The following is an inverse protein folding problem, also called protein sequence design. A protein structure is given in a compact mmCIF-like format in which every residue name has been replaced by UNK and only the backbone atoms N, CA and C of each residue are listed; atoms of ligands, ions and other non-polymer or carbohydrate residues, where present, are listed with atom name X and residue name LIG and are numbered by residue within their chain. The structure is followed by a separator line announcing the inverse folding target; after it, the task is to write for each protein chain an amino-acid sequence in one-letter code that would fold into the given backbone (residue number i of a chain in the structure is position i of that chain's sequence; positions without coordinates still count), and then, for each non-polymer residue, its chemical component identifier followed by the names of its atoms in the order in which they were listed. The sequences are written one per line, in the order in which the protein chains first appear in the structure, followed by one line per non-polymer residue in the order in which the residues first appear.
data_IF_903309059313
#
_entry.id   IF_903309059313
#
_cell.length_a   1.000
_cell.length_b   1.000
_cell.length_c   1.000
_cell.angle_alpha   90.00
_cell.angle_beta   90.00
_cell.angle_gamma   90.00
#
_symmetry.space_group_name_H-M   'P 1'
#
loop_
_entity.id
_entity.type
_entity.pdbx_description
1 polymer ?
#
# COMPACT_ATOMS: atom_id res chain seq x y z
N UNK A 1 -47.32 -17.98 -16.49
CA UNK A 1 -46.79 -16.76 -15.97
C UNK A 1 -46.38 -16.67 -14.33
N UNK A 2 -45.00 -16.86 -14.30
CA UNK A 2 -44.17 -17.69 -13.41
C UNK A 2 -43.61 -16.17 -12.99
N UNK A 3 -43.87 -14.80 -12.55
CA UNK A 3 -42.87 -13.37 -12.11
C UNK A 3 -43.36 -13.25 -11.29
N UNK A 4 -43.56 -13.46 -10.20
CA UNK A 4 -43.75 -12.77 -8.46
C UNK A 4 -42.79 -13.34 -7.62
N UNK A 5 -41.66 -14.51 -7.49
CA UNK A 5 -41.12 -14.59 -6.39
C UNK A 5 -39.58 -14.43 -6.95
N UNK A 6 -39.15 -13.46 -7.56
CA UNK A 6 -38.04 -12.53 -7.72
C UNK A 6 -37.52 -11.44 -7.09
N UNK A 7 -38.71 -11.08 -6.14
CA UNK A 7 -38.35 -9.72 -5.46
C UNK A 7 -37.52 -9.21 -4.09
N UNK A 8 -37.20 -10.08 -3.56
CA UNK A 8 -37.26 -10.38 -2.27
C UNK A 8 -35.76 -11.10 -1.80
N UNK A 9 -34.58 -10.55 -2.58
CA UNK A 9 -33.69 -11.41 -2.57
C UNK A 9 -32.64 -9.83 -2.88
N UNK A 10 -33.13 -8.95 -3.35
CA UNK A 10 -32.53 -7.80 -3.51
C UNK A 10 -32.26 -6.92 -2.14
N UNK A 11 -32.29 -7.22 -0.67
CA UNK A 11 -32.82 -6.29 0.54
C UNK A 11 -32.06 -6.68 1.57
N UNK A 12 -30.43 -7.53 1.31
CA UNK A 12 -29.71 -7.61 2.49
C UNK A 12 -28.07 -7.39 1.58
N UNK A 13 -27.90 -5.80 1.59
CA UNK A 13 -26.92 -6.04 1.04
C UNK A 13 -26.80 -4.44 0.47
N UNK A 14 -26.44 -3.88 1.75
CA UNK A 14 -25.95 -2.57 1.75
C UNK A 14 -25.92 -1.69 3.26
N UNK A 15 -24.77 -2.19 3.99
CA UNK A 15 -25.05 -1.63 5.26
C UNK A 15 -22.76 -2.16 5.77
N UNK A 16 -21.86 -2.24 4.53
CA UNK A 16 -20.66 -1.78 4.36
C UNK A 16 -20.58 -0.27 4.72
N UNK A 17 -20.24 -0.30 5.78
CA UNK A 17 -19.99 1.08 5.96
C UNK A 17 -18.57 1.09 5.48
N UNK A 18 -18.69 2.34 4.68
CA UNK A 18 -17.73 3.02 4.35
C UNK A 18 -16.72 3.85 5.46
N UNK A 19 -16.19 3.23 5.57
CA UNK A 19 -14.71 3.65 6.34
C UNK A 19 -13.96 3.87 5.66
N UNK A 20 -14.24 5.32 5.06
CA UNK A 20 -13.57 6.18 4.42
C UNK A 20 -12.07 5.71 4.45
N UNK A 21 -11.24 5.77 3.79
CA UNK A 21 -9.80 5.32 3.60
C UNK A 21 -8.87 6.38 4.59
N UNK A 22 -9.90 7.79 4.31
CA UNK A 22 -9.56 8.76 5.31
C UNK A 22 -9.24 8.91 6.67
N UNK A 23 -10.37 7.71 7.69
CA UNK A 23 -10.13 7.79 8.92
C UNK A 23 -9.43 6.81 9.25
N UNK A 24 -8.52 5.93 8.26
CA UNK A 24 -7.35 5.10 8.34
C UNK A 24 -5.83 5.75 8.22
N UNK A 25 -5.46 6.07 7.52
CA UNK A 25 -4.75 6.94 7.19
C UNK A 25 -4.44 8.00 8.26
N UNK A 26 -5.38 8.79 8.68
CA UNK A 26 -5.03 9.55 9.68
C UNK A 26 -4.88 9.15 10.79
N UNK A 27 -5.50 8.17 11.03
CA UNK A 27 -5.12 7.41 12.15
C UNK A 27 -4.00 6.41 12.16
N UNK A 28 -3.19 6.40 11.04
CA UNK A 28 -2.09 5.74 10.53
C UNK A 28 -0.85 6.60 11.24
N UNK A 29 -1.02 7.91 11.33
CA UNK A 29 0.21 8.59 11.48
C UNK A 29 0.08 9.02 12.59
N UNK A 30 -1.72 9.13 13.15
CA UNK A 30 -1.75 10.16 14.57
C UNK A 30 -1.42 9.30 15.63
N UNK A 31 -1.27 8.27 15.43
CA UNK A 31 -1.34 7.27 16.93
C UNK A 31 0.44 6.83 17.12
N UNK A 32 1.14 6.90 16.05
CA UNK A 32 2.50 6.54 16.27
C UNK A 32 3.00 7.21 17.14
N UNK A 33 3.70 7.23 17.77
CA UNK A 33 4.63 8.04 18.66
C UNK A 33 3.79 8.35 20.11
N UNK A 34 2.67 7.65 20.63
CA UNK A 34 1.53 8.01 21.80
C UNK A 34 1.52 6.76 22.67
N UNK A 35 2.07 5.43 21.74
CA UNK A 35 1.84 4.05 22.29
C UNK A 35 3.27 3.41 22.82
N UNK A 36 4.13 4.09 22.53
CA UNK A 36 5.74 3.47 22.64
C UNK A 36 5.66 2.45 21.51
N UNK A 37 7.08 1.74 21.06
CA UNK A 37 7.49 1.32 19.90
C UNK A 37 6.84 -0.23 19.49
N UNK A 38 6.16 -0.68 21.25
CA UNK A 38 5.70 -1.79 20.57
C UNK A 38 3.81 -2.00 20.54
N UNK A 39 3.34 -0.65 20.60
CA UNK A 39 2.27 -0.01 20.05
C UNK A 39 2.22 0.20 18.79
N UNK A 40 3.18 0.93 18.22
CA UNK A 40 3.34 1.35 17.24
C UNK A 40 3.56 0.56 16.34
N UNK A 41 4.44 -0.77 16.58
CA UNK A 41 4.91 -1.60 15.51
C UNK A 41 3.61 -3.04 15.76
N UNK A 42 2.84 -2.66 16.84
CA UNK A 42 0.76 -3.65 16.54
C UNK A 42 0.58 -3.11 15.17
N UNK A 43 0.17 -1.53 15.40
CA UNK A 43 -0.40 -0.77 14.48
C UNK A 43 0.13 -1.40 12.65
N UNK A 44 1.77 -0.64 12.83
CA UNK A 44 1.95 -0.70 11.26
C UNK A 44 1.41 -2.00 11.14
N UNK A 45 1.89 -3.32 11.94
CA UNK A 45 1.86 -4.69 11.32
C UNK A 45 0.18 -5.45 10.82
N UNK A 46 -0.71 -4.57 11.55
CA UNK A 46 -2.36 -4.15 11.35
C UNK A 46 -2.46 -3.63 9.70
N UNK A 47 -1.85 -2.29 10.05
CA UNK A 47 -2.27 -1.11 8.73
C UNK A 47 -1.64 -1.88 7.33
N UNK A 48 -0.54 -2.36 7.82
CA UNK A 48 0.19 -3.34 6.41
C UNK A 48 -0.29 -4.30 5.75
N UNK A 49 -1.00 -5.30 6.68
CA UNK A 49 -2.21 -6.24 6.06
C UNK A 49 -2.91 -5.62 5.23
N UNK A 50 -4.04 -4.71 6.25
CA UNK A 50 -5.31 -3.72 5.45
C UNK A 50 -5.36 -3.63 4.34
N UNK A 51 -3.71 -2.56 4.73
CA UNK A 51 -3.79 -1.81 2.76
C UNK A 51 -3.62 -2.64 1.69
N UNK A 52 -2.56 -4.21 1.98
CA UNK A 52 -2.81 -5.03 1.09
C UNK A 52 -3.64 -5.57 0.36
N UNK A 53 -4.94 -6.14 1.81
CA UNK A 53 -6.02 -6.91 1.63
C UNK A 53 -6.95 -5.99 1.00
N UNK A 54 -6.87 -4.70 0.65
CA UNK A 54 -7.51 -3.33 0.34
C UNK A 54 -7.19 -3.36 -1.02
N UNK A 55 -6.20 -3.05 -1.47
CA UNK A 55 -5.39 -3.09 -3.30
C UNK A 55 -5.92 -4.57 -3.47
N UNK A 56 -5.82 -5.43 -3.22
CA UNK A 56 -6.18 -6.89 -3.81
C UNK A 56 -7.48 -6.67 -4.15
N UNK A 57 -8.34 -6.23 -3.29
CA UNK A 57 -9.46 -6.55 -3.53
C UNK A 57 -10.16 -4.93 -4.62
N UNK A 58 -9.19 -4.20 -4.89
CA UNK A 58 -9.74 -3.08 -6.30
C UNK A 58 -9.03 -2.42 -6.68
N UNK A 59 -8.11 -3.52 -7.34
CA UNK A 59 -7.12 -3.10 -8.25
C UNK A 59 -6.91 -4.43 -8.80
N UNK A 60 -6.69 -4.65 -10.27
CA UNK A 60 -6.34 -5.87 -11.17
C UNK A 60 -4.59 -6.53 -11.01
N UNK A 61 -4.07 -7.29 -11.46
CA UNK A 61 -2.95 -8.04 -11.70
C UNK A 61 -1.63 -6.77 -12.20
N UNK A 62 -2.10 -5.87 -13.41
CA UNK A 62 -1.45 -4.71 -14.03
C UNK A 62 -1.25 -3.53 -12.54
N UNK A 63 -2.35 -3.40 -12.54
CA UNK A 63 -1.86 -2.40 -11.31
C UNK A 63 -1.35 -3.17 -9.62
N UNK A 64 -1.64 -3.95 -9.29
CA UNK A 64 -1.05 -4.65 -8.49
C UNK A 64 0.50 -4.54 -8.43
N UNK A 65 1.12 -5.03 -9.79
CA UNK A 65 2.19 -4.60 -10.28
C UNK A 65 2.67 -3.56 -10.15
N UNK A 66 2.04 -2.00 -10.94
CA UNK A 66 2.13 -0.73 -10.79
C UNK A 66 2.61 -0.38 -9.45
N UNK A 67 1.82 -0.66 -8.28
CA UNK A 67 1.41 -0.34 -6.96
C UNK A 67 2.81 -1.14 -6.22
N UNK A 68 3.17 -2.30 -6.68
CA UNK A 68 4.42 -3.01 -6.12
C UNK A 68 5.76 -2.12 -6.25
N UNK A 69 5.74 -1.58 -7.64
CA UNK A 69 6.78 -1.05 -8.32
C UNK A 69 6.79 0.10 -7.63
N UNK A 70 5.99 1.33 -7.60
CA UNK A 70 6.14 2.61 -6.92
C UNK A 70 6.51 2.38 -5.26
N UNK A 71 6.39 1.44 -4.58
CA UNK A 71 6.04 1.35 -3.56
C UNK A 71 7.82 0.76 -3.12
N UNK A 72 8.23 -0.37 -3.86
CA UNK A 72 9.79 -0.45 -4.12
C UNK A 72 10.62 0.90 -4.58
N UNK A 73 10.18 1.69 -5.47
CA UNK A 73 10.66 2.71 -5.87
C UNK A 73 11.24 3.90 -5.00
N UNK A 74 9.85 4.49 -4.34
CA UNK A 74 10.14 5.43 -2.84
C UNK A 74 11.03 4.66 -2.06
N UNK A 75 10.99 3.96 -1.91
CA UNK A 75 11.70 2.61 -0.55
C UNK A 75 12.93 2.77 -0.73
N UNK A 76 13.24 2.66 -2.22
CA UNK A 76 14.87 2.85 -2.95
C UNK A 76 15.60 3.68 -2.50
N UNK A 77 14.39 4.78 -2.93
CA UNK A 77 14.50 6.45 -2.90
C UNK A 77 14.86 7.02 -1.33
N UNK A 78 14.21 6.63 -0.85
CA UNK A 78 14.46 6.85 0.68
C UNK A 78 15.76 6.49 1.36
N UNK A 79 16.27 5.20 1.13
CA UNK A 79 17.11 4.08 1.54
C UNK A 79 18.53 5.35 1.06
N UNK A 80 18.72 5.63 -0.45
CA UNK A 80 19.80 6.26 -1.34
C UNK A 80 20.11 7.51 -1.20
N UNK A 81 18.99 8.41 -0.25
CA UNK A 81 19.43 9.04 0.56
C UNK A 81 19.77 9.03 1.65
N UNK A 82 19.38 8.22 2.67
CA UNK A 82 19.56 7.80 3.76
C UNK A 82 20.70 7.09 4.34
N UNK A 83 21.61 6.63 3.18
CA UNK A 83 22.86 5.99 3.20
C UNK A 83 23.87 6.96 4.11
N UNK A 84 23.64 8.03 4.52
CA UNK A 84 24.27 9.34 5.14
C UNK A 84 23.96 9.83 6.15
N UNK A 85 23.16 9.16 7.11
CA UNK A 85 22.70 9.58 7.52
C UNK A 85 21.26 9.26 8.45
N UNK A 86 21.14 8.23 9.42
CA UNK A 86 19.71 7.80 10.35
C UNK A 86 18.99 8.77 11.11
N UNK A 87 19.06 10.21 11.20
CA UNK A 87 18.13 11.33 10.81
C UNK A 87 17.09 11.60 9.50
N UNK A 88 17.75 10.89 8.87
CA UNK A 88 16.95 11.32 7.34
C UNK A 88 16.20 10.14 6.89
N UNK A 89 16.09 8.94 8.17
CA UNK A 89 15.04 8.44 7.72
C UNK A 89 13.00 8.98 8.15
N UNK A 90 13.76 9.70 9.59
CA UNK A 90 12.70 10.49 9.36
C UNK A 90 11.75 11.76 8.72
N UNK A 91 13.36 12.76 8.02
CA UNK A 91 12.80 13.29 6.84
C UNK A 91 12.27 12.81 5.76
N UNK A 92 12.67 11.08 5.21
CA UNK A 92 12.16 10.61 4.05
C UNK A 92 10.42 10.56 4.50
N UNK A 93 10.14 10.19 5.78
CA UNK A 93 8.96 9.70 6.66
C UNK A 93 8.18 10.82 5.86
N UNK A 94 8.23 12.37 6.00
CA UNK A 94 7.79 13.49 5.90
C UNK A 94 7.58 13.89 4.23
N UNK A 95 8.68 13.40 4.11
CA UNK A 95 8.66 13.42 2.20
C UNK A 95 7.32 12.72 1.81
N UNK A 96 7.76 11.51 1.94
CA UNK A 96 6.58 10.42 1.63
C UNK A 96 5.31 10.85 1.57
N UNK A 97 4.74 11.45 3.29
CA UNK A 97 3.79 12.46 3.52
C UNK A 97 2.99 12.90 2.75
N UNK A 98 3.97 14.13 2.19
CA UNK A 98 3.54 15.59 1.44
C UNK A 98 3.71 14.67 -0.01
N UNK A 99 4.34 13.42 -0.34
CA UNK A 99 4.21 12.61 -1.88
C UNK A 99 2.53 11.91 -1.82
N UNK A 100 2.42 11.11 -0.66
CA UNK A 100 0.96 10.63 -0.49
C UNK A 100 -0.06 11.55 -0.85
N UNK A 101 -0.12 12.21 0.12
CA UNK A 101 -1.07 13.50 0.40
C UNK A 101 -1.07 14.68 -1.42
N UNK A 102 0.22 14.56 -2.21
CA UNK A 102 -0.23 15.04 -3.29
C UNK A 102 -1.25 14.02 -4.45
N UNK A 103 -0.13 12.55 -4.48
CA UNK A 103 -0.90 11.51 -5.10
C UNK A 103 -2.36 11.41 -4.80
N UNK A 104 -3.15 12.03 -3.31
CA UNK A 104 -4.10 12.03 -3.31
C UNK A 104 -5.55 13.06 -3.48
N UNK A 105 -4.66 14.15 -3.79
CA UNK A 105 -5.23 15.29 -4.56
C UNK A 105 -5.18 15.21 -5.92
N UNK A 106 -4.39 14.72 -6.33
CA UNK A 106 -4.60 13.92 -8.19
C UNK A 106 -5.49 12.84 -8.24
N UNK A 107 -6.03 11.95 -7.23
CA UNK A 107 -6.96 11.12 -7.50
C UNK A 107 -6.14 9.72 -7.99
N UNK A 108 -4.69 9.73 -7.66
CA UNK A 108 -3.47 9.15 -8.14
C UNK A 108 -3.42 7.81 -7.40
N UNK A 109 -4.54 6.68 -7.67
CA UNK A 109 -5.02 5.47 -6.67
C UNK A 109 -3.59 4.61 -6.47
N UNK A 110 -2.67 4.84 -7.94
CA UNK A 110 -1.43 3.66 -7.37
C UNK A 110 -0.76 4.31 -7.06
N UNK A 111 -0.37 5.69 -7.54
CA UNK A 111 0.51 6.49 -6.50
C UNK A 111 0.44 6.58 -5.30
N UNK A 112 -0.58 6.55 -5.04
CA UNK A 112 -1.13 6.41 -3.18
C UNK A 112 -0.74 5.48 -2.63
N UNK A 113 -1.60 4.16 -3.06
CA UNK A 113 -1.29 3.04 -2.46
C UNK A 113 0.05 2.60 -2.47
N UNK A 114 1.04 2.82 -3.44
CA UNK A 114 2.59 2.33 -3.37
C UNK A 114 3.03 3.07 -2.25
N UNK A 115 2.98 4.51 -2.35
CA UNK A 115 3.70 5.79 -1.54
C UNK A 115 3.26 5.31 -0.30
N UNK A 116 1.86 4.86 0.32
CA UNK A 116 1.24 4.25 1.65
C UNK A 116 2.45 2.98 2.05
N UNK A 117 2.34 2.00 1.27
CA UNK A 117 3.57 1.20 1.72
C UNK A 117 4.35 1.31 1.62
N UNK A 118 5.66 2.12 1.22
CA UNK A 118 6.58 2.96 1.57
C UNK A 118 6.60 3.80 2.83
N UNK A 119 5.68 4.05 2.98
CA UNK A 119 5.50 5.04 4.68
C UNK A 119 5.85 3.96 5.55
N UNK A 120 4.75 3.10 5.64
CA UNK A 120 4.75 2.23 6.57
C UNK A 120 6.24 1.23 6.47
N UNK A 121 6.48 0.64 5.38
CA UNK A 121 7.50 -0.06 5.34
C UNK A 121 8.91 0.49 5.63
N UNK A 122 8.89 2.18 5.92
CA UNK A 122 10.27 2.82 6.44
C UNK A 122 10.03 2.87 7.84
N UNK A 123 8.79 3.39 8.35
CA UNK A 123 8.38 3.43 9.83
C UNK A 123 8.78 1.96 10.54
N UNK A 124 8.70 0.80 9.96
CA UNK A 124 8.54 -0.18 10.23
C UNK A 124 9.91 -0.64 10.13
N UNK A 125 11.24 -0.34 9.37
CA UNK A 125 12.67 0.35 9.74
C UNK A 125 13.21 0.87 10.69
N UNK A 126 12.68 1.85 11.23
CA UNK A 126 12.83 2.78 12.17
C UNK A 126 12.70 1.91 13.73
N UNK A 127 11.39 1.43 13.58
CA UNK A 127 11.42 0.09 14.79
C UNK A 127 11.97 -0.96 14.89
N UNK A 128 13.15 -1.26 14.06
CA UNK A 128 13.97 -2.24 14.29
C UNK A 128 13.30 -3.56 14.17
N UNK A 129 13.75 -4.43 15.23
CA UNK A 129 13.10 -5.86 15.13
C UNK A 129 11.90 -5.89 15.32
N UNK A 130 10.94 -5.28 15.73
CA UNK A 130 9.42 -4.64 16.21
C UNK A 130 8.97 -4.63 15.07
N UNK A 131 9.52 -3.89 13.80
CA UNK A 131 8.78 -3.70 12.78
C UNK A 131 8.58 -4.97 11.58
N UNK A 132 9.53 -5.72 12.21
CA UNK A 132 9.90 -6.66 11.06
C UNK A 132 8.53 -7.20 10.33
N UNK A 133 7.52 -8.14 11.24
CA UNK A 133 6.23 -8.23 10.75
C UNK A 133 5.50 -7.74 9.65
N UNK A 134 5.64 -6.24 9.85
CA UNK A 134 5.12 -5.23 8.64
C UNK A 134 6.25 -5.11 7.60
N UNK A 135 7.32 -5.03 7.99
CA UNK A 135 8.58 -4.96 6.97
C UNK A 135 8.07 -6.13 5.57
N UNK A 136 7.96 -7.32 6.41
CA UNK A 136 7.91 -8.77 5.87
C UNK A 136 6.88 -8.78 5.17
N UNK A 137 5.73 -8.39 5.25
CA UNK A 137 4.35 -8.29 4.73
C UNK A 137 4.44 -7.47 3.84
N UNK A 138 5.31 -6.50 3.46
CA UNK A 138 5.67 -5.32 2.43
C UNK A 138 6.28 -6.04 1.31
N UNK A 139 7.65 -6.22 1.97
CA UNK A 139 8.72 -7.08 0.99
C UNK A 139 8.19 -7.88 0.33
N UNK A 140 7.34 -9.09 0.82
CA UNK A 140 6.61 -10.23 0.00
C UNK A 140 5.42 -10.33 -0.55
N UNK A 141 4.76 -8.54 -0.49
CA UNK A 141 3.82 -8.13 -1.66
C UNK A 141 4.86 -7.56 -2.62
N UNK A 142 5.73 -6.68 -2.24
CA UNK A 142 6.88 -6.12 -3.44
C UNK A 142 6.90 -7.34 -4.44
N UNK A 143 7.83 -8.76 -3.55
CA UNK A 143 8.67 -9.35 -4.55
C UNK A 143 7.52 -10.46 -4.84
N UNK A 144 6.41 -10.44 -4.64
CA UNK A 144 5.38 -11.51 -5.67
C UNK A 144 4.95 -10.45 -6.75
N UNK A 145 4.92 -9.72 -6.54
CA UNK A 145 4.82 -9.10 -7.90
C UNK A 145 6.51 -8.43 -8.83
N UNK A 146 7.28 -8.64 -8.64
CA UNK A 146 8.10 -8.35 -9.02
C UNK A 146 8.46 -8.74 -10.61
N UNK A 147 8.19 -10.13 -10.81
CA UNK A 147 7.65 -10.47 -12.20
C UNK A 147 6.98 -9.95 -13.65
N UNK A 148 5.94 -9.32 -12.55
CA UNK A 148 4.77 -8.55 -13.70
C UNK A 148 5.32 -7.74 -13.77
N UNK A 149 6.86 -7.16 -14.21
CA UNK A 149 7.53 -6.61 -15.01
C UNK A 149 7.91 -7.13 -16.50
N UNK A 150 8.53 -8.30 -16.11
CA UNK A 150 9.31 -9.13 -17.10
C UNK A 150 8.07 -9.33 -17.97
N UNK A 151 6.82 -9.94 -18.19
CA UNK A 151 5.47 -10.09 -18.76
C UNK A 151 4.84 -8.94 -20.20
N UNK A 152 5.36 -7.82 -19.91
CA UNK A 152 4.53 -6.61 -20.75
C UNK A 152 5.89 -6.39 -21.64
N UNK A 153 6.80 -7.12 -21.69
CA UNK A 153 8.08 -6.13 -22.78
C UNK A 153 8.45 -7.20 -23.72
N UNK A 154 7.37 -8.41 -24.08
CA UNK A 154 7.73 -9.59 -25.54
C UNK A 154 5.98 -9.51 -26.27
N UNK A 155 5.75 -8.14 -26.85
CA UNK A 155 5.39 -8.47 -27.86
C UNK A 155 5.95 -8.80 -29.33
N UNK A 156 6.12 -10.42 -29.70
CA UNK A 156 6.83 -10.94 -30.11
C UNK A 156 6.39 -10.76 -32.10
N UNK A 157 7.10 -9.77 -33.02
CA UNK A 157 6.77 -9.37 -34.06
C UNK A 157 7.17 -9.74 -35.14
N UNK A 158 7.06 -10.68 -35.40
CA UNK A 158 8.11 -11.80 -35.83
C UNK A 158 6.56 -13.51 -36.36
N UNK A 159 5.57 -12.69 -36.86
CA UNK A 159 4.54 -13.79 -37.49
C UNK A 159 3.87 -13.10 -38.41
N UNK A 160 4.35 -12.78 -39.56
CA UNK A 160 3.82 -12.77 -40.79
C UNK A 160 4.98 -12.58 -41.73
N UNK A 161 4.88 -13.73 -42.66
CA UNK A 161 5.46 -13.92 -43.84
C UNK A 161 4.97 -14.84 -44.63
#
# INVERSE_FOLDING_TARGET
MRYLQLAEAARVGKNVRRIGADSMLSNLLAMIGFGGPEHDAKILKRDARAMIEMIHGQHGAESLGKIANEARYQIEEVHRRGLNDPQFYGRGVEALTELNRAARNRRDNVAWSGITLAIIYIKSEILGDLGLPAKNAISGFIDQWAHAQDDNGEEDPSSES
#
